data_IF_646217789032
#
_entry.id   IF_646217789032
#
_cell.length_a   1.000
_cell.length_b   1.000
_cell.length_c   1.000
_cell.angle_alpha   90.00
_cell.angle_beta   90.00
_cell.angle_gamma   90.00
#
_symmetry.space_group_name_H-M   'P 1'
#
loop_
_entity.id
_entity.type
_entity.pdbx_description
1 polymer ?
#
# COMPACT_ATOMS: atom_id res chain seq x y z
N UNK A 1 14.60 9.06 26.53
CA UNK A 1 14.22 8.50 25.20
C UNK A 1 13.25 9.99 24.52
N UNK A 2 13.54 10.27 23.23
CA UNK A 2 12.93 11.46 23.07
C UNK A 2 11.65 10.62 21.90
N UNK A 3 10.36 10.85 21.32
CA UNK A 3 9.97 11.02 20.26
C UNK A 3 9.90 12.22 18.97
N UNK A 4 10.34 11.71 17.95
CA UNK A 4 10.04 13.00 17.23
C UNK A 4 9.07 12.36 16.05
N UNK A 5 8.18 13.26 15.60
CA UNK A 5 7.06 13.22 14.83
C UNK A 5 7.36 14.13 13.41
N UNK A 6 6.98 13.40 12.12
CA UNK A 6 7.32 14.40 10.83
C UNK A 6 6.22 13.97 10.40
N UNK A 7 5.53 15.02 9.60
CA UNK A 7 4.15 15.29 8.75
C UNK A 7 4.44 15.54 7.65
N UNK A 8 3.92 14.96 6.83
CA UNK A 8 4.25 15.65 4.88
C UNK A 8 3.07 16.56 4.95
N UNK A 9 3.37 17.48 4.57
CA UNK A 9 2.51 19.00 4.07
C UNK A 9 1.14 18.38 3.42
N UNK A 10 1.74 17.48 2.43
CA UNK A 10 0.48 17.17 1.37
C UNK A 10 0.19 15.62 1.34
N UNK A 11 -1.15 15.31 1.63
CA UNK A 11 -1.26 13.47 1.98
C UNK A 11 -0.83 13.01 0.97
N UNK A 12 -0.50 11.89 0.95
CA UNK A 12 -0.07 10.97 -0.44
C UNK A 12 -1.21 10.05 -0.70
N UNK A 13 -1.89 9.75 0.28
CA UNK A 13 -3.48 9.26 0.13
C UNK A 13 -4.31 10.14 0.18
N UNK A 14 -5.24 9.96 -0.89
CA UNK A 14 -6.44 10.78 -0.82
C UNK A 14 -7.81 10.49 0.06
N UNK A 15 -7.40 9.12 0.92
CA UNK A 15 -8.62 8.73 1.32
C UNK A 15 -7.93 8.53 3.09
N UNK A 16 -9.24 7.61 3.42
CA UNK A 16 -8.39 7.23 5.10
C UNK A 16 -7.59 6.12 4.46
N UNK A 17 -6.72 5.97 5.56
CA UNK A 17 -5.57 4.64 5.94
C UNK A 17 -6.17 3.69 6.31
N UNK A 18 -6.51 2.37 5.91
CA UNK A 18 -7.21 1.45 6.82
C UNK A 18 -6.30 0.84 7.03
N UNK A 19 -4.73 1.15 7.21
CA UNK A 19 -3.72 -0.23 7.40
C UNK A 19 -2.48 -0.02 7.25
N UNK A 20 -1.24 0.05 8.38
CA UNK A 20 0.13 0.43 8.05
C UNK A 20 0.79 -1.16 8.78
N UNK A 21 1.80 -1.63 7.79
CA UNK A 21 2.45 -2.50 8.09
C UNK A 21 4.05 -2.86 7.91
N UNK A 22 4.96 -2.95 8.63
CA UNK A 22 6.40 -3.09 8.53
C UNK A 22 6.82 -3.97 7.29
N UNK A 23 7.23 -3.60 6.30
CA UNK A 23 8.06 -4.69 5.47
C UNK A 23 9.48 -5.18 6.05
N UNK A 24 10.31 -3.95 6.24
CA UNK A 24 11.42 -4.22 7.20
C UNK A 24 12.03 -3.00 7.81
N UNK A 25 13.28 -2.87 8.20
CA UNK A 25 13.61 -1.45 9.47
C UNK A 25 13.57 -0.22 8.73
N UNK A 26 13.36 -0.61 7.63
CA UNK A 26 13.55 1.13 6.66
C UNK A 26 12.16 0.98 5.83
N UNK A 27 10.97 -0.13 5.63
CA UNK A 27 10.20 0.04 4.56
C UNK A 27 8.96 0.16 5.48
N UNK A 28 8.01 0.60 5.05
CA UNK A 28 6.57 0.24 5.42
C UNK A 28 5.42 0.19 4.27
N UNK A 29 4.47 -0.15 4.27
CA UNK A 29 3.64 0.05 3.32
C UNK A 29 2.55 0.49 4.19
N UNK A 30 1.71 1.29 3.40
CA UNK A 30 0.25 1.66 4.40
C UNK A 30 -0.43 1.53 3.10
N UNK A 31 -2.24 1.47 3.02
CA UNK A 31 -2.75 0.91 2.96
C UNK A 31 -4.38 2.01 2.90
N UNK A 32 -5.13 2.24 1.51
CA UNK A 32 -5.88 3.11 2.16
C UNK A 32 -7.40 2.56 0.93
N UNK A 33 -8.28 3.39 1.46
CA UNK A 33 -9.47 2.95 0.78
C UNK A 33 -9.26 3.76 -0.52
N UNK A 34 -8.36 4.62 -1.31
CA UNK A 34 -8.00 5.03 -2.37
C UNK A 34 -7.72 4.12 -3.08
N UNK A 35 -7.86 2.76 -2.74
CA UNK A 35 -7.65 1.44 -3.39
C UNK A 35 -5.89 1.76 -3.89
N UNK A 36 -5.44 2.37 -3.25
CA UNK A 36 -3.47 2.79 -3.53
C UNK A 36 -2.34 1.73 -2.11
N UNK A 37 -1.94 1.11 -3.05
CA UNK A 37 -0.58 0.79 -1.46
C UNK A 37 0.24 1.58 -2.03
N UNK A 38 1.47 2.63 -0.60
CA UNK A 38 2.20 3.09 -1.27
C UNK A 38 3.48 2.43 0.05
N UNK A 39 4.65 2.27 -0.98
CA UNK A 39 5.57 2.08 -0.15
C UNK A 39 6.52 3.28 0.36
N UNK A 40 6.64 3.29 1.68
CA UNK A 40 6.97 4.37 2.28
C UNK A 40 8.85 4.06 2.29
N UNK A 41 9.77 4.81 2.14
CA UNK A 41 11.61 4.54 2.31
C UNK A 41 11.51 5.60 3.76
N UNK A 42 11.48 5.20 4.99
CA UNK A 42 11.64 5.90 6.67
C UNK A 42 13.29 6.51 6.22
N UNK A 43 14.23 6.16 5.66
CA UNK A 43 15.50 7.02 5.90
C UNK A 43 15.26 8.48 4.43
N UNK A 44 14.62 7.94 3.46
CA UNK A 44 14.43 8.82 2.68
C UNK A 44 13.00 10.16 2.78
N UNK A 45 12.34 9.52 3.87
CA UNK A 45 10.95 9.96 3.69
C UNK A 45 10.29 10.51 2.51
N UNK A 46 9.98 8.95 1.68
CA UNK A 46 9.66 9.27 0.60
C UNK A 46 8.95 7.82 0.34
N UNK A 47 7.50 8.29 -0.67
CA UNK A 47 6.29 7.34 -0.93
C UNK A 47 6.28 6.64 -1.84
N UNK A 48 6.58 5.64 -2.60
CA UNK A 48 6.24 5.22 -3.47
C UNK A 48 4.79 4.55 -4.25
N UNK A 49 4.01 4.65 -5.17
CA UNK A 49 2.63 4.37 -5.38
C UNK A 49 3.43 2.41 -5.70
N UNK A 50 2.80 1.69 -5.20
CA UNK A 50 2.73 0.09 -5.36
C UNK A 50 1.53 0.16 -6.42
N UNK A 51 1.91 -0.80 -7.65
CA UNK A 51 0.73 -1.46 -8.13
C UNK A 51 -0.15 -1.83 -7.13
N UNK A 52 -1.34 -1.71 -6.86
CA UNK A 52 -2.73 -1.70 -6.18
C UNK A 52 -2.89 -3.31 -6.73
N UNK A 53 -2.81 -4.30 -5.34
CA UNK A 53 -3.15 -5.77 -5.77
C UNK A 53 -4.81 -5.54 -6.56
N UNK A 54 -4.86 -5.65 -7.75
CA UNK A 54 -5.99 -5.79 -8.87
C UNK A 54 -6.49 -7.10 -7.93
N UNK A 55 -8.09 -6.74 -7.70
CA UNK A 55 -9.21 -7.23 -6.83
C UNK A 55 -8.82 -8.91 -7.91
N UNK A 56 -8.40 -9.72 -7.65
CA UNK A 56 -8.68 -11.04 -8.22
C UNK A 56 -10.07 -11.61 -7.72
N UNK A 57 -10.96 -10.93 -7.84
CA UNK A 57 -12.56 -11.33 -8.18
C UNK A 57 -12.17 -11.99 -9.22
N UNK A 58 -11.80 -13.78 -8.52
CA UNK A 58 -12.72 -14.67 -9.50
C UNK A 58 -13.94 -14.21 -9.57
N UNK A 59 -14.41 -14.31 -10.60
CA UNK A 59 -16.05 -14.46 -10.57
C UNK A 59 -16.27 -15.53 -10.90
N UNK A 60 -16.87 -15.96 -9.67
CA UNK A 60 -17.82 -16.99 -9.04
C UNK A 60 -18.87 -16.78 -9.91
N UNK A 61 -19.05 -16.72 -11.79
CA UNK A 61 -20.09 -17.17 -12.67
C UNK A 61 -18.91 -18.00 -13.10
N UNK A 62 -19.74 -19.16 -13.18
CA UNK A 62 -19.57 -20.33 -14.57
C UNK A 62 -18.29 -20.32 -15.00
N UNK A 63 -17.55 -21.38 -14.72
CA UNK A 63 -16.57 -21.76 -15.58
C UNK A 63 -15.09 -21.58 -15.82
N UNK A 64 -14.49 -21.46 -15.74
CA UNK A 64 -12.61 -21.36 -16.25
C UNK A 64 -11.70 -20.27 -15.44
N UNK A 65 -11.58 -20.89 -13.96
CA UNK A 65 -10.14 -19.85 -13.78
C UNK A 65 -9.03 -20.08 -14.45
N UNK A 66 -8.38 -19.60 -15.78
CA UNK A 66 -6.92 -19.73 -15.91
C UNK A 66 -6.20 -19.30 -15.55
N UNK A 67 -5.53 -19.71 -15.04
CA UNK A 67 -4.33 -19.00 -13.94
C UNK A 67 -3.09 -19.10 -14.91
N UNK A 68 -2.83 -17.60 -15.64
CA UNK A 68 -1.52 -17.56 -16.62
C UNK A 68 -0.19 -17.52 -15.53
N UNK A 69 0.58 -18.80 -15.41
CA UNK A 69 1.62 -18.63 -15.00
C UNK A 69 2.52 -17.17 -15.03
N UNK A 70 3.66 -17.28 -13.71
CA UNK A 70 4.60 -16.05 -13.62
C UNK A 70 4.95 -15.89 -14.83
#
# INVERSE_FOLDING_TARGET
>A
MKLKVEVEKKPKHSETLCGVGWLNSDEIISASDDHQLLKWNIGKFDAQSLPALKRFVNGVNGGRVTLSKF
#
